data_IF_293734601654
#
_entry.id   IF_293734601654
#
_cell.length_a   1.000
_cell.length_b   1.000
_cell.length_c   1.000
_cell.angle_alpha   90.00
_cell.angle_beta   90.00
_cell.angle_gamma   90.00
#
_symmetry.space_group_name_H-M   'P 1'
#
loop_
_entity.id
_entity.type
_entity.pdbx_description
1 polymer ?
#
# COMPACT_ATOMS: atom_id res chain seq x y z
N UNK A 1 -8.97 2.84 12.14
CA UNK A 1 -8.87 4.54 11.95
C UNK A 1 -7.60 4.53 11.96
N UNK A 2 -7.05 5.05 10.94
CA UNK A 2 -5.50 5.26 10.97
C UNK A 2 -5.28 6.22 9.31
N UNK A 3 -4.08 7.56 9.46
CA UNK A 3 -3.15 8.11 8.67
C UNK A 3 -2.15 8.14 9.41
N UNK A 4 -0.72 7.42 9.00
CA UNK A 4 0.35 8.05 9.51
C UNK A 4 1.26 8.32 8.18
N UNK A 5 1.77 9.61 8.04
CA UNK A 5 3.42 9.51 7.77
C UNK A 5 4.08 10.49 8.65
N UNK A 6 5.37 9.83 9.01
CA UNK A 6 6.09 10.58 10.02
C UNK A 6 6.65 12.08 9.91
N UNK A 7 7.16 12.34 11.32
CA UNK A 7 7.91 13.62 11.32
C UNK A 7 9.22 13.36 10.56
N UNK A 8 9.45 14.51 9.63
CA UNK A 8 10.90 14.42 9.08
C UNK A 8 11.33 16.00 9.88
N UNK A 9 12.57 15.37 10.30
CA UNK A 9 13.40 16.53 11.60
C UNK A 9 14.30 17.27 10.70
N UNK A 10 14.17 18.65 11.20
CA UNK A 10 14.84 19.48 10.86
C UNK A 10 16.45 19.62 9.80
N UNK A 11 16.61 19.55 9.22
CA UNK A 11 18.14 18.99 8.48
C UNK A 11 18.37 21.29 8.03
N UNK A 12 18.24 22.12 8.98
CA UNK A 12 19.57 23.06 8.65
C UNK A 12 20.92 22.54 9.61
N UNK A 13 21.61 22.12 8.59
CA UNK A 13 22.75 22.00 8.80
C UNK A 13 23.32 21.23 7.02
N UNK A 14 24.14 22.12 6.74
CA UNK A 14 25.12 22.24 5.53
C UNK A 14 25.84 20.97 5.31
N UNK A 15 25.86 20.27 3.71
CA UNK A 15 26.39 19.33 3.56
C UNK A 15 25.99 18.22 3.01
N UNK A 16 26.77 17.95 1.58
CA UNK A 16 25.87 16.76 0.45
C UNK A 16 26.09 15.77 1.14
N UNK A 17 24.78 15.28 0.75
CA UNK A 17 24.85 13.73 1.42
C UNK A 17 23.04 13.54 1.04
N UNK A 18 22.99 12.74 -0.66
CA UNK A 18 21.16 12.59 -0.68
C UNK A 18 20.38 11.99 0.83
N UNK A 19 19.67 13.09 0.61
CA UNK A 19 18.55 12.48 1.40
C UNK A 19 17.52 11.27 0.79
N UNK A 20 17.37 10.27 2.14
CA UNK A 20 16.30 9.28 1.62
C UNK A 20 15.37 9.59 1.81
N UNK A 21 14.19 9.35 0.68
CA UNK A 21 13.18 9.86 0.58
C UNK A 21 12.17 8.92 0.98
N UNK A 22 11.97 8.33 1.97
CA UNK A 22 10.63 7.55 1.90
C UNK A 22 9.66 7.93 1.74
N UNK A 23 9.10 7.22 0.85
CA UNK A 23 7.58 7.43 -0.40
C UNK A 23 6.16 8.53 0.20
N UNK A 24 6.07 9.35 -0.85
CA UNK A 24 4.60 9.28 -0.86
C UNK A 24 3.73 8.43 -1.09
N UNK A 25 2.58 9.57 -0.46
CA UNK A 25 1.23 8.97 -0.82
C UNK A 25 1.28 8.61 -2.31
N UNK A 26 1.18 7.20 -2.44
CA UNK A 26 1.14 6.79 -4.17
C UNK A 26 -0.48 6.22 -4.52
N UNK A 27 -1.31 6.98 -4.36
CA UNK A 27 -2.73 6.94 -4.62
C UNK A 27 -3.34 8.49 -5.04
N UNK A 28 -4.84 8.03 -5.62
CA UNK A 28 -4.98 9.17 -6.69
C UNK A 28 -5.10 10.54 -5.82
N UNK A 29 -5.18 11.86 -6.30
CA UNK A 29 -5.14 13.05 -5.31
C UNK A 29 -3.86 13.35 -4.31
N UNK A 30 -2.20 13.19 -5.80
CA UNK A 30 -1.30 13.59 -4.74
C UNK A 30 -1.33 14.85 -4.14
N UNK A 31 -1.39 15.16 -2.73
CA UNK A 31 -1.47 16.17 -2.13
C UNK A 31 0.42 16.16 -1.32
N UNK A 32 0.91 17.52 -1.89
CA UNK A 32 2.29 17.07 -0.66
C UNK A 32 1.81 17.51 0.42
N UNK A 33 1.18 18.29 1.01
CA UNK A 33 0.80 18.98 2.02
C UNK A 33 0.24 17.95 2.77
N UNK A 34 -0.60 16.53 2.78
CA UNK A 34 -0.83 15.41 3.43
C UNK A 34 0.07 14.94 4.97
N UNK A 35 -0.82 14.58 5.69
CA UNK A 35 -0.15 14.16 7.02
C UNK A 35 -0.38 13.51 7.40
N UNK A 36 0.17 12.71 8.16
CA UNK A 36 -0.49 11.18 9.10
C UNK A 36 -1.55 11.75 10.23
N UNK A 37 -2.46 11.48 10.37
CA UNK A 37 -2.97 11.61 11.65
C UNK A 37 -4.09 10.42 12.02
N UNK A 38 -3.57 10.03 13.42
CA UNK A 38 -4.65 9.16 14.13
C UNK A 38 -5.76 9.95 14.82
N UNK A 39 -6.83 9.49 14.48
CA UNK A 39 -8.22 10.18 14.61
C UNK A 39 -9.03 9.42 15.83
N UNK A 40 -9.65 9.67 16.69
CA UNK A 40 -10.56 9.15 17.87
C UNK A 40 -10.27 7.68 18.71
N UNK A 41 -8.72 8.05 19.18
CA UNK A 41 -8.52 7.67 20.55
C UNK A 41 -9.05 7.75 21.37
N UNK A 42 -8.98 6.61 22.38
CA UNK A 42 -9.52 6.33 23.86
C UNK A 42 -8.48 6.00 24.73
N UNK A 43 -8.77 6.32 25.69
CA UNK A 43 -7.42 5.41 27.22
C UNK A 43 -7.74 4.07 26.81
N UNK A 44 -8.51 3.10 26.40
CA UNK A 44 -8.49 2.17 26.14
C UNK A 44 -7.43 1.56 25.07
N UNK A 45 -6.66 2.04 24.52
CA UNK A 45 -6.24 1.84 23.24
C UNK A 45 -5.06 1.72 24.06
N UNK A 46 -4.11 0.86 23.09
CA UNK A 46 -2.94 0.50 23.25
C UNK A 46 -1.94 0.04 22.30
N UNK A 47 -0.56 0.39 22.52
CA UNK A 47 0.35 0.15 21.51
C UNK A 47 -0.10 -0.87 20.50
N UNK A 48 -0.71 -1.84 20.87
CA UNK A 48 -1.09 -2.97 19.62
C UNK A 48 -2.39 -2.34 19.06
N UNK A 49 -3.31 -1.54 19.33
CA UNK A 49 -4.42 -1.28 18.59
C UNK A 49 -3.90 -0.34 17.47
N UNK A 50 -2.64 0.65 18.25
CA UNK A 50 -2.12 1.60 17.10
C UNK A 50 -1.65 1.02 15.61
N UNK A 51 -0.57 -0.07 16.25
CA UNK A 51 -0.29 -1.19 15.05
C UNK A 51 -1.08 -1.57 14.04
N UNK A 52 -2.35 -2.38 14.49
CA UNK A 52 -3.15 -3.04 13.88
C UNK A 52 -4.22 -1.46 12.87
N UNK A 53 -4.17 -0.10 13.69
CA UNK A 53 -4.75 0.31 12.98
C UNK A 53 -3.97 0.92 11.67
N UNK A 54 -2.64 1.15 11.65
CA UNK A 54 -1.50 1.10 10.82
C UNK A 54 -1.74 0.32 9.29
N UNK A 55 -1.59 -0.82 10.21
CA UNK A 55 -1.91 -2.16 8.97
C UNK A 55 -3.50 -1.89 8.39
N UNK A 56 -4.35 -1.53 9.16
CA UNK A 56 -5.55 -1.17 8.39
C UNK A 56 -5.35 0.02 7.10
N UNK A 57 -5.05 0.69 7.67
CA UNK A 57 -4.65 2.39 7.12
C UNK A 57 -3.80 1.94 5.53
N UNK A 58 -3.05 1.10 5.87
CA UNK A 58 -2.19 0.64 4.33
C UNK A 58 -3.08 -0.17 3.90
N UNK A 59 -4.05 -1.10 4.36
CA UNK A 59 -4.75 -1.82 3.34
C UNK A 59 -5.81 -1.35 2.73
N UNK A 60 -6.71 0.15 3.34
CA UNK A 60 -7.47 1.05 2.74
C UNK A 60 -7.07 1.93 2.38
N UNK A 61 -5.34 2.45 2.07
CA UNK A 61 -5.60 2.53 1.13
C UNK A 61 -5.06 2.42 -0.44
N UNK A 62 -4.53 0.60 -0.02
CA UNK A 62 -4.70 0.00 -1.43
C UNK A 62 -5.91 -0.38 -1.68
N UNK A 63 -6.98 -0.45 -0.96
CA UNK A 63 -8.56 -0.82 -1.75
C UNK A 63 -8.80 0.70 -2.62
N UNK A 64 -8.42 1.65 -1.55
CA UNK A 64 -8.90 2.71 -2.28
C UNK A 64 -8.17 3.05 -3.95
N UNK A 65 -6.85 2.39 -4.17
CA UNK A 65 -6.46 2.75 -5.22
C UNK A 65 -7.27 1.79 -6.53
N UNK A 66 -7.60 0.47 -5.59
CA UNK A 66 -8.32 -0.70 -6.21
C UNK A 66 -9.38 -0.32 -7.20
N UNK A 67 -9.92 0.29 -6.25
CA UNK A 67 -11.44 0.80 -6.35
C UNK A 67 -11.31 2.09 -7.47
N UNK A 68 -10.29 3.03 -7.55
CA UNK A 68 -10.16 4.04 -8.14
C UNK A 68 -9.63 3.39 -9.91
N UNK A 69 -8.73 2.46 -10.11
CA UNK A 69 -8.34 1.60 -11.37
C UNK A 69 -10.13 1.08 -11.49
N UNK A 70 -11.10 0.50 -10.86
CA UNK A 70 -12.03 -0.52 -11.57
C UNK A 70 -13.02 1.05 -11.89
N UNK A 71 -13.16 1.89 -10.92
CA UNK A 71 -13.92 3.24 -11.75
C UNK A 71 -13.57 3.35 -13.44
N UNK A 72 -12.33 3.38 -13.72
CA UNK A 72 -11.44 3.48 -15.00
C UNK A 72 -11.61 2.65 -15.66
N UNK A 73 -12.38 1.46 -15.22
CA UNK A 73 -13.14 -0.04 -16.36
C UNK A 73 -12.00 -0.69 -15.98
N UNK A 74 -10.84 -1.26 -15.27
CA UNK A 74 -9.86 -1.88 -15.03
C UNK A 74 -10.75 -3.39 -14.14
N UNK A 75 -10.61 -4.49 -14.83
CA UNK A 75 -11.15 -5.45 -13.97
C UNK A 75 -10.08 -6.02 -13.33
N UNK A 76 -10.60 -6.28 -11.71
CA UNK A 76 -9.42 -6.37 -10.81
C UNK A 76 -9.42 -7.75 -10.44
N UNK A 77 -8.87 -8.95 -10.88
CA UNK A 77 -9.29 -10.01 -10.53
C UNK A 77 -8.83 -10.76 -9.44
N UNK A 78 -7.70 -10.98 -9.13
CA UNK A 78 -5.88 -11.22 -8.05
C UNK A 78 -5.34 -9.91 -7.99
N UNK A 79 -4.50 -9.94 -6.65
CA UNK A 79 -3.10 -8.68 -6.33
C UNK A 79 -2.71 -9.68 -6.31
N UNK A 80 -1.24 -9.39 -6.98
CA UNK A 80 0.04 -10.18 -6.95
C UNK A 80 1.26 -9.33 -5.74
N UNK A 81 1.26 -9.91 -4.72
CA UNK A 81 2.45 -8.86 -3.51
C UNK A 81 3.71 -9.70 -3.87
N UNK A 82 5.14 -9.22 -3.75
CA UNK A 82 5.68 -9.65 -3.84
C UNK A 82 6.79 -8.33 -2.93
N UNK A 83 8.11 -8.49 -2.57
CA UNK A 83 9.06 -7.68 -1.98
C UNK A 83 8.96 -7.72 -0.26
N UNK A 84 9.37 -7.24 0.51
CA UNK A 84 9.40 -7.06 1.85
C UNK A 84 7.91 -6.52 2.65
N UNK A 85 7.32 -5.74 1.81
CA UNK A 85 5.81 -6.22 2.22
C UNK A 85 5.29 -7.68 2.34
N UNK A 86 5.74 -8.48 1.47
CA UNK A 86 4.87 -10.05 1.75
C UNK A 86 5.74 -11.15 2.94
N UNK A 87 6.20 -10.70 3.94
CA UNK A 87 6.48 -10.97 4.94
C UNK A 87 5.57 -11.28 6.21
N UNK A 88 4.47 -10.70 5.51
CA UNK A 88 3.23 -10.61 6.74
C UNK A 88 2.30 -11.05 6.42
N UNK A 89 2.12 -12.67 7.08
CA UNK A 89 0.91 -13.23 6.78
C UNK A 89 -0.52 -12.79 6.92
N UNK A 90 -0.02 -11.86 8.49
CA UNK A 90 -1.40 -11.20 8.97
C UNK A 90 -2.01 -10.06 8.15
N UNK A 91 -0.81 -9.37 7.73
CA UNK A 91 -0.95 -7.87 6.65
C UNK A 91 -1.67 -8.33 4.92
N UNK A 92 -1.10 -9.93 4.72
CA UNK A 92 -1.29 -10.25 3.60
C UNK A 92 -2.79 -10.71 3.39
N UNK A 93 -3.07 -11.43 4.44
CA UNK A 93 -4.86 -11.37 5.02
C UNK A 93 -5.36 -10.64 5.08
N UNK A 94 -4.71 -9.36 5.39
CA UNK A 94 -5.88 -8.47 5.91
C UNK A 94 -5.70 -7.69 4.87
N UNK A 95 -5.12 -7.58 3.64
CA UNK A 95 -5.19 -6.68 2.55
C UNK A 95 -5.74 -7.49 1.90
N UNK A 96 -5.94 -8.85 1.59
CA UNK A 96 -7.43 -9.78 0.97
C UNK A 96 -8.80 -9.48 1.83
N UNK A 97 -8.91 -9.26 2.93
CA UNK A 97 -10.39 -9.40 3.55
C UNK A 97 -10.99 -7.97 3.34
N UNK A 98 -9.51 -6.90 3.53
CA UNK A 98 -9.96 -5.24 2.97
C UNK A 98 -10.60 -5.11 1.67
N UNK A 99 -10.10 -5.33 0.66
CA UNK A 99 -9.77 -5.18 -0.67
C UNK A 99 -11.23 -6.24 -1.42
N UNK A 100 -11.34 -7.23 -0.91
CA UNK A 100 -12.43 -8.36 -1.34
C UNK A 100 -11.67 -8.87 -2.69
N UNK A 101 -10.59 -8.91 -2.79
CA UNK A 101 -9.80 -9.79 -4.01
C UNK A 101 -8.54 -10.88 -3.76
N UNK A 102 -8.62 -11.88 -4.01
CA UNK A 102 -7.49 -12.55 -3.54
C UNK A 102 -5.86 -11.68 -3.70
N UNK A 103 -4.90 -12.61 -2.75
CA UNK A 103 -3.67 -11.70 -2.91
C UNK A 103 -2.72 -13.17 -2.97
N UNK A 104 -2.03 -13.17 -4.17
CA UNK A 104 -0.99 -13.90 -4.18
C UNK A 104 0.61 -13.54 -3.93
N UNK A 105 1.07 -13.95 -3.26
CA UNK A 105 2.17 -14.24 -3.03
C UNK A 105 3.44 -14.90 -4.22
N UNK A 106 4.14 -14.02 -4.83
CA UNK A 106 5.27 -14.61 -5.79
C UNK A 106 6.36 -15.50 -5.26
N UNK A 107 7.08 -16.16 -5.79
CA UNK A 107 8.28 -17.03 -5.28
C UNK A 107 9.56 -15.44 -5.18
N UNK A 108 9.60 -14.64 -5.74
CA UNK A 108 10.75 -13.81 -6.04
C UNK A 108 10.12 -12.08 -5.14
N UNK A 109 11.60 -12.39 -4.36
CA UNK A 109 11.51 -11.44 -2.89
C UNK A 109 12.03 -10.08 -3.53
N UNK A 110 12.69 -10.25 -4.71
CA UNK A 110 12.90 -8.44 -5.78
C UNK A 110 12.15 -9.07 -6.66
N UNK A 111 10.65 -8.51 -6.68
CA UNK A 111 10.29 -8.37 -8.38
C UNK A 111 10.59 -7.47 -9.25
N UNK A 112 11.52 -6.49 -8.91
CA UNK A 112 12.11 -5.31 -9.70
C UNK A 112 13.48 -6.01 -9.95
N UNK A 113 14.08 -6.65 -10.23
CA UNK A 113 15.43 -7.02 -10.40
C UNK A 113 14.51 -8.54 -11.39
N UNK A 114 13.65 -9.09 -10.70
CA UNK A 114 13.18 -10.27 -11.67
C UNK A 114 12.47 -10.01 -13.02
N UNK A 115 12.23 -8.58 -12.53
CA UNK A 115 11.24 -7.97 -13.78
C UNK A 115 12.39 -7.56 -14.93
N UNK A 116 13.28 -6.58 -14.44
CA UNK A 116 14.62 -6.50 -15.41
C UNK A 116 14.93 -7.50 -15.90
N UNK A 117 15.47 -8.83 -15.34
CA UNK A 117 16.21 -10.33 -16.01
C UNK A 117 15.08 -10.49 -17.10
N UNK A 118 13.89 -10.77 -16.70
CA UNK A 118 12.92 -10.98 -17.62
C UNK A 118 12.74 -10.27 -18.82
N UNK A 119 12.99 -8.78 -18.47
CA UNK A 119 12.85 -8.06 -20.27
C UNK A 119 14.20 -7.83 -20.99
N UNK A 120 15.06 -8.09 -20.35
CA UNK A 120 16.48 -8.37 -20.88
C UNK A 120 16.06 -9.93 -21.63
N UNK A 121 15.98 -11.15 -21.41
CA UNK A 121 16.01 -12.29 -21.88
C UNK A 121 14.68 -12.23 -22.83
N UNK A 122 14.23 -11.57 -23.01
CA UNK A 122 13.21 -11.41 -24.23
C UNK A 122 13.54 -10.99 -25.26
N UNK A 123 14.16 -9.54 -25.00
CA UNK A 123 14.95 -8.91 -25.88
C UNK A 123 16.10 -9.57 -26.37
N UNK A 124 16.99 -10.83 -25.56
CA UNK A 124 18.19 -11.32 -26.11
C UNK A 124 17.48 -12.24 -26.96
N UNK A 125 16.13 -12.42 -27.53
CA UNK A 125 15.48 -13.93 -28.33
C UNK A 125 15.22 -15.09 -27.52
N UNK A 126 16.04 -14.89 -26.06
CA UNK A 126 15.78 -16.57 -25.06
C UNK A 126 14.60 -16.89 -24.78
N UNK A 127 12.94 -15.79 -25.73
CA UNK A 127 12.00 -16.35 -24.91
C UNK A 127 11.17 -15.72 -25.89
N UNK A 128 10.15 -16.01 -26.51
CA UNK A 128 8.92 -15.39 -27.28
C UNK A 128 8.33 -14.78 -27.83
N UNK A 129 8.00 -14.32 -25.56
CA UNK A 129 7.56 -13.27 -25.45
C UNK A 129 7.96 -12.85 -24.30
N UNK A 130 7.19 -11.56 -23.45
CA UNK A 130 7.51 -11.13 -22.14
C UNK A 130 6.80 -12.19 -20.86
N UNK A 131 5.43 -12.56 -21.58
CA UNK A 131 4.47 -12.68 -20.72
C UNK A 131 5.26 -14.73 -20.79
N UNK A 132 5.43 -15.77 -21.59
CA UNK A 132 6.32 -16.75 -21.98
C UNK A 132 7.33 -16.76 -20.97
N UNK A 133 8.39 -15.76 -20.92
CA UNK A 133 9.41 -15.18 -19.78
C UNK A 133 8.96 -15.25 -18.39
N UNK A 134 8.14 -14.55 -18.21
CA UNK A 134 7.24 -13.97 -16.86
C UNK A 134 6.67 -15.22 -16.15
N UNK A 135 6.12 -15.89 -17.05
CA UNK A 135 5.30 -17.76 -16.75
C UNK A 135 7.12 -18.48 -16.36
N UNK A 136 7.82 -18.21 -17.16
CA UNK A 136 8.73 -19.50 -16.77
C UNK A 136 9.40 -18.94 -15.51
N UNK A 137 9.79 -17.82 -15.22
CA UNK A 137 10.27 -17.00 -13.86
C UNK A 137 9.46 -16.87 -12.73
N UNK A 138 8.01 -16.52 -12.83
CA UNK A 138 7.43 -15.94 -11.58
C UNK A 138 6.30 -17.01 -11.19
N UNK A 139 6.14 -17.73 -10.05
CA UNK A 139 5.42 -18.94 -9.75
C UNK A 139 4.85 -18.25 -8.88
N UNK A 140 3.50 -18.63 -8.09
CA UNK A 140 2.39 -18.40 -7.35
C UNK A 140 3.07 -19.07 -6.04
N UNK A 141 3.28 -19.05 -5.27
CA UNK A 141 3.60 -19.82 -3.29
C UNK A 141 2.39 -19.80 -2.43
N UNK A 142 2.05 -18.39 -2.58
CA UNK A 142 0.90 -18.57 -1.32
C UNK A 142 -0.37 -17.58 -2.22
N UNK A 143 -1.77 -18.37 -1.59
CA UNK A 143 -2.49 -17.07 -2.22
C UNK A 143 -3.45 -17.23 -1.07
N UNK A 144 -4.11 -16.27 -0.09
CA UNK A 144 -4.53 -15.62 0.91
C UNK A 144 -5.85 -15.41 -0.17
N UNK A 145 -6.89 -16.31 0.35
CA UNK A 145 -8.78 -15.84 -0.30
C UNK A 145 -9.31 -14.86 0.51
N UNK A 146 -9.79 -13.54 0.19
CA UNK A 146 -11.00 -13.28 1.36
C UNK A 146 -11.15 -13.78 1.69
N UNK A 147 -12.05 -13.54 3.35
CA UNK A 147 -13.25 -13.95 4.26
C UNK A 147 -14.91 -12.39 4.06
N UNK A 148 -15.81 -13.42 3.20
CA UNK A 148 -16.39 -12.03 2.88
C UNK A 148 -17.52 -11.73 4.36
N UNK A 149 -17.11 -12.47 5.54
CA UNK A 149 -17.79 -11.70 6.93
C UNK A 149 -16.39 -10.83 7.09
N UNK A 150 -15.24 -10.97 7.19
CA UNK A 150 -14.73 -9.89 7.34
C UNK A 150 -14.36 -8.85 6.40
N UNK A 151 -14.77 -8.98 4.97
CA UNK A 151 -15.01 -8.28 3.87
C UNK A 151 -16.24 -7.05 4.29
N UNK A 152 -17.37 -7.48 4.56
CA UNK A 152 -18.24 -6.65 5.30
C UNK A 152 -18.03 -6.32 6.48
N UNK A 153 -17.29 -6.61 7.12
CA UNK A 153 -16.78 -5.77 8.59
C UNK A 153 -16.12 -4.83 8.83
N UNK A 154 -15.07 -4.53 7.80
CA UNK A 154 -14.39 -3.70 6.91
C UNK A 154 -15.01 -2.51 5.96
N UNK A 155 -16.31 -2.89 6.03
CA UNK A 155 -17.12 -1.80 5.01
C UNK A 155 -17.27 0.10 5.77
N UNK A 156 -17.93 -0.27 6.80
CA UNK A 156 -17.75 1.32 7.99
C UNK A 156 -16.70 1.62 8.19
N UNK A 157 -15.65 0.63 8.16
CA UNK A 157 -14.52 1.16 8.99
C UNK A 157 -13.74 2.28 7.54
N UNK A 158 -13.84 1.19 6.55
CA UNK A 158 -13.71 1.94 5.07
C UNK A 158 -14.24 3.20 4.83
N UNK A 159 -15.56 3.44 4.95
CA UNK A 159 -15.80 4.40 4.60
C UNK A 159 -15.46 5.78 5.45
N UNK A 160 -15.46 5.42 6.55
CA UNK A 160 -14.61 6.34 7.73
C UNK A 160 -13.00 6.05 7.32
N UNK A 161 -12.39 5.96 6.67
CA UNK A 161 -11.00 5.97 6.36
C UNK A 161 -11.48 7.18 4.96
N UNK A 162 -12.32 6.65 4.29
CA UNK A 162 -12.28 7.98 3.37
C UNK A 162 -13.07 9.40 3.51
N UNK A 163 -13.77 9.16 4.22
CA UNK A 163 -14.46 10.65 5.03
C UNK A 163 -13.21 11.29 6.11
N UNK A 164 -12.35 10.56 6.25
CA UNK A 164 -11.56 11.79 7.28
C UNK A 164 -10.31 12.41 6.14
N UNK A 165 -10.15 11.98 4.97
CA UNK A 165 -9.28 12.75 3.90
C UNK A 165 -9.85 14.53 3.46
N UNK A 166 -11.20 14.33 3.27
CA UNK A 166 -11.82 15.21 2.70
C UNK A 166 -11.34 16.54 4.11
N UNK A 167 -12.17 15.83 5.23
CA UNK A 167 -12.60 16.64 6.05
C UNK A 167 -10.94 17.13 6.91
N UNK A 168 -9.86 16.60 6.60
CA UNK A 168 -8.43 17.08 7.17
C UNK A 168 -7.72 17.72 6.25
N UNK A 169 -8.13 17.76 5.09
CA UNK A 169 -7.52 18.20 3.49
C UNK A 169 -7.27 20.12 4.17
N UNK A 170 -8.13 20.83 4.66
CA UNK A 170 -8.04 22.23 4.89
C UNK A 170 -7.56 22.80 5.71
N UNK A 171 -6.88 21.29 6.95
CA UNK A 171 -5.70 21.57 8.03
C UNK A 171 -4.53 21.56 7.98
N UNK A 172 -4.28 20.86 6.66
CA UNK A 172 -2.39 19.93 6.33
C UNK A 172 -1.70 21.29 6.31
N UNK A 173 -2.50 22.29 4.93
CA UNK A 173 -1.65 24.01 4.92
C UNK A 173 -0.91 24.59 6.23
N UNK A 174 -1.76 24.52 7.32
CA UNK A 174 -1.74 25.08 8.75
C UNK A 174 -0.42 24.31 9.46
N UNK A 175 0.05 23.06 9.03
CA UNK A 175 1.47 22.69 9.22
C UNK A 175 2.56 22.67 8.85
N UNK A 176 2.29 23.74 7.72
CA UNK A 176 3.38 24.38 7.16
C UNK A 176 4.47 25.41 7.75
N UNK A 177 3.94 25.80 8.64
CA UNK A 177 4.36 26.98 9.69
C UNK A 177 4.83 26.39 11.08
N UNK A 178 4.89 25.62 11.10
CA UNK A 178 5.01 25.14 12.85
C UNK A 178 6.17 24.03 12.51
N UNK A 179 6.61 24.07 11.49
CA UNK A 179 7.86 23.26 10.91
C UNK A 179 9.81 24.25 10.99
#
# INVERSE_FOLDING_TARGET
MGVVASRATDARRRGAGSPLRMARQSAPGRDPRARGALVGMTLYHTPAHIFRALLEAAAFGNRHILETLAAAGVQITEVRAAGGGAGSAVGLQMHADVAGVPVTVTSSEDSALVGGAIAAAACAGRYASLEVAAAAKVHPVRTYTPDPARHAAYAEPYQLYRDLYPALRPIFPRFAGLA
#
